data_IF_839505882789
#
_entry.id   IF_839505882789
#
_cell.length_a   1.000
_cell.length_b   1.000
_cell.length_c   1.000
_cell.angle_alpha   90.00
_cell.angle_beta   90.00
_cell.angle_gamma   90.00
#
_symmetry.space_group_name_H-M   'P 1'
#
loop_
_entity.id
_entity.type
_entity.pdbx_description
1 polymer ?
#
# COMPACT_ATOMS: atom_id res chain seq x y z
N UNK A 1 21.48 7.29 -32.33
CA UNK A 1 22.23 7.67 -31.45
C UNK A 1 20.97 7.32 -30.11
N UNK A 2 21.44 6.71 -29.40
CA UNK A 2 20.44 6.50 -28.43
C UNK A 2 19.73 7.41 -27.45
N UNK A 3 18.42 7.43 -27.35
CA UNK A 3 17.64 8.28 -26.49
C UNK A 3 18.55 9.05 -25.30
N UNK A 4 18.86 9.90 -24.87
CA UNK A 4 19.37 10.12 -23.67
C UNK A 4 18.03 10.87 -22.77
N UNK A 5 17.14 9.94 -22.12
CA UNK A 5 15.99 10.21 -21.49
C UNK A 5 16.15 11.11 -20.37
N UNK A 6 17.46 10.37 -19.74
CA UNK A 6 18.25 11.42 -18.48
C UNK A 6 18.13 12.88 -18.76
N UNK A 7 18.93 13.29 -19.31
CA UNK A 7 19.29 14.35 -19.94
C UNK A 7 18.28 15.51 -20.55
N UNK A 8 17.07 14.15 -21.27
CA UNK A 8 15.46 15.25 -21.80
C UNK A 8 14.86 15.87 -20.43
N UNK A 9 14.65 14.82 -19.35
CA UNK A 9 14.24 15.33 -17.91
C UNK A 9 14.81 16.61 -17.60
N UNK A 10 16.48 15.98 -17.37
CA UNK A 10 17.06 17.10 -16.63
C UNK A 10 16.66 18.57 -17.37
N UNK A 11 16.94 18.54 -19.27
CA UNK A 11 17.10 19.93 -19.28
C UNK A 11 15.83 20.61 -19.30
N UNK A 12 14.39 19.80 -19.37
CA UNK A 12 12.75 20.20 -19.13
C UNK A 12 12.96 21.00 -17.81
N UNK A 13 13.50 20.04 -16.88
CA UNK A 13 12.85 20.42 -15.47
C UNK A 13 14.66 22.03 -15.27
N UNK A 14 15.42 22.00 -16.14
CA UNK A 14 16.01 23.42 -15.71
C UNK A 14 14.79 24.85 -16.64
N UNK A 15 14.59 24.09 -17.92
CA UNK A 15 13.39 24.83 -18.75
C UNK A 15 12.66 25.71 -17.99
N UNK A 16 12.12 24.69 -17.37
CA UNK A 16 11.00 25.20 -15.88
C UNK A 16 11.59 25.77 -14.57
N UNK A 17 12.47 26.21 -14.29
CA UNK A 17 12.78 26.58 -12.93
C UNK A 17 11.66 27.13 -12.07
N UNK A 18 11.84 26.46 -10.91
CA UNK A 18 10.73 26.46 -9.42
C UNK A 18 9.11 26.12 -10.17
N UNK A 19 9.01 25.68 -10.88
CA UNK A 19 7.89 24.47 -11.27
C UNK A 19 8.13 23.33 -11.39
N UNK A 20 6.82 23.12 -10.84
CA UNK A 20 6.78 21.56 -10.03
C UNK A 20 6.02 20.50 -10.75
N UNK A 21 6.70 19.43 -10.93
CA UNK A 21 6.12 18.12 -12.20
C UNK A 21 5.86 17.01 -11.44
N UNK A 22 4.74 16.57 -11.80
CA UNK A 22 4.88 14.78 -11.09
C UNK A 22 5.10 14.19 -12.38
N UNK A 23 5.58 12.84 -12.18
CA UNK A 23 6.27 11.96 -12.65
C UNK A 23 5.34 11.54 -14.08
N UNK A 24 3.88 11.81 -13.99
CA UNK A 24 3.21 12.01 -15.14
C UNK A 24 2.81 12.98 -15.64
N UNK A 25 3.34 13.77 -15.34
CA UNK A 25 3.26 15.46 -16.39
C UNK A 25 4.89 15.04 -17.01
N UNK A 26 5.73 14.84 -16.50
CA UNK A 26 7.16 14.71 -17.00
C UNK A 26 6.75 13.52 -18.06
N UNK A 27 6.61 12.85 -18.10
CA UNK A 27 6.15 11.39 -18.90
C UNK A 27 4.96 11.85 -19.89
N UNK A 28 4.49 12.85 -19.74
CA UNK A 28 3.28 13.59 -20.74
C UNK A 28 4.44 14.50 -21.45
N UNK A 29 4.95 15.23 -21.20
CA UNK A 29 5.99 16.05 -21.47
C UNK A 29 7.13 15.38 -22.59
N UNK A 30 7.65 14.12 -22.17
CA UNK A 30 7.84 13.32 -23.01
C UNK A 30 7.62 12.99 -24.15
N UNK A 31 6.32 11.98 -24.15
CA UNK A 31 5.48 11.47 -25.22
C UNK A 31 5.34 12.19 -26.46
N UNK A 32 4.80 13.71 -26.02
CA UNK A 32 4.58 14.77 -26.66
C UNK A 32 5.98 15.21 -27.59
N UNK A 33 6.79 15.52 -27.08
CA UNK A 33 7.94 16.14 -27.38
C UNK A 33 8.88 15.07 -28.21
N UNK A 34 8.98 13.62 -27.93
CA UNK A 34 9.89 12.84 -28.21
C UNK A 34 8.64 11.56 -28.73
N UNK A 35 7.87 12.26 -29.80
CA UNK A 35 6.83 10.81 -30.27
C UNK A 35 7.49 9.58 -30.96
N UNK A 36 8.48 9.99 -31.61
CA UNK A 36 8.92 9.06 -32.58
C UNK A 36 10.07 7.57 -31.60
N UNK A 37 10.61 8.51 -30.57
CA UNK A 37 11.06 7.30 -29.37
C UNK A 37 9.85 6.54 -28.14
N UNK A 38 9.28 7.46 -27.96
CA UNK A 38 7.68 6.60 -27.28
C UNK A 38 7.35 5.36 -28.38
N UNK A 39 7.20 5.91 -30.00
CA UNK A 39 6.54 4.69 -30.66
C UNK A 39 7.79 3.59 -31.04
N UNK A 40 8.89 4.10 -30.71
CA UNK A 40 9.68 2.83 -30.65
C UNK A 40 10.02 2.12 -29.42
N UNK A 41 9.81 2.43 -28.31
CA UNK A 41 10.06 1.94 -26.67
C UNK A 41 8.23 1.31 -26.62
N UNK A 42 7.28 1.68 -27.25
CA UNK A 42 6.04 1.21 -27.61
C UNK A 42 5.91 -0.54 -28.46
N UNK A 43 7.09 -0.16 -29.42
CA UNK A 43 6.75 -1.17 -30.62
C UNK A 43 7.43 -1.89 -29.79
N UNK A 44 8.60 -1.85 -28.89
CA UNK A 44 9.85 -2.80 -28.44
C UNK A 44 9.07 -3.77 -26.70
N UNK A 45 7.51 -2.79 -26.11
CA UNK A 45 7.19 -3.31 -25.36
C UNK A 45 6.35 -4.57 -25.10
N UNK A 46 6.79 -5.48 -24.23
CA UNK A 46 5.80 -6.94 -23.72
C UNK A 46 4.89 -6.51 -23.02
N UNK A 47 4.44 -5.16 -22.48
CA UNK A 47 3.28 -4.58 -21.96
C UNK A 47 1.88 -4.82 -22.64
N UNK A 48 1.31 -5.93 -21.82
CA UNK A 48 -0.31 -6.82 -22.21
C UNK A 48 -1.32 -5.47 -22.77
N UNK A 49 -1.20 -4.72 -21.29
CA UNK A 49 -1.80 -3.53 -21.89
C UNK A 49 -1.64 -2.57 -23.07
N UNK A 50 -0.43 -2.14 -23.42
CA UNK A 50 0.00 -1.66 -24.94
C UNK A 50 -0.55 -2.53 -25.75
N UNK A 51 0.03 -3.62 -26.03
CA UNK A 51 -0.37 -4.68 -27.03
C UNK A 51 -2.10 -4.81 -27.15
N UNK A 52 -3.04 -4.55 -26.13
CA UNK A 52 -4.04 -4.78 -26.14
C UNK A 52 -4.80 -3.39 -26.58
N UNK A 53 -4.17 -2.30 -26.54
CA UNK A 53 -4.42 -0.90 -26.94
C UNK A 53 -4.50 -0.99 -28.86
N UNK A 54 -5.66 -0.21 -29.02
CA UNK A 54 -7.08 -0.08 -30.50
C UNK A 54 -6.54 0.64 -31.16
N UNK A 55 -6.70 1.89 -30.41
CA UNK A 55 -6.40 3.01 -31.12
C UNK A 55 -5.03 3.94 -30.55
N UNK A 56 -4.31 4.97 -31.00
CA UNK A 56 -2.99 5.62 -30.77
C UNK A 56 -2.79 6.05 -29.39
N UNK A 57 -4.03 6.90 -28.99
CA UNK A 57 -4.58 7.43 -27.79
C UNK A 57 -4.56 6.50 -26.30
N UNK A 58 -4.95 5.24 -26.94
CA UNK A 58 -4.74 3.99 -25.86
C UNK A 58 -3.23 3.89 -25.61
N UNK A 59 -2.98 3.88 -26.62
CA UNK A 59 -1.65 3.50 -26.61
C UNK A 59 -0.23 4.58 -26.10
N UNK A 60 -1.13 5.67 -25.81
CA UNK A 60 0.05 7.16 -25.92
C UNK A 60 -0.71 7.16 -24.47
N UNK A 61 -1.39 6.88 -23.94
CA UNK A 61 -1.95 6.68 -22.59
C UNK A 61 -1.14 5.51 -21.33
N UNK A 62 -0.69 3.89 -21.94
CA UNK A 62 0.04 3.04 -21.58
C UNK A 62 1.61 3.78 -21.29
N UNK A 63 2.09 4.37 -22.93
CA UNK A 63 3.33 4.37 -22.87
C UNK A 63 3.52 5.89 -21.69
N UNK A 64 2.95 7.10 -21.29
CA UNK A 64 2.88 7.78 -20.33
C UNK A 64 2.95 6.86 -19.12
N UNK A 65 2.05 5.70 -18.99
CA UNK A 65 2.28 4.96 -17.24
C UNK A 65 3.44 4.39 -17.44
N UNK A 66 4.11 3.89 -18.39
CA UNK A 66 5.67 3.33 -18.44
C UNK A 66 6.72 4.35 -17.80
N UNK A 67 6.41 5.82 -18.75
CA UNK A 67 8.08 6.24 -18.90
C UNK A 67 7.05 6.82 -17.11
N UNK A 68 6.21 7.02 -16.55
CA UNK A 68 5.80 7.21 -15.16
C UNK A 68 5.95 6.74 -13.99
N UNK A 69 5.83 5.26 -14.52
CA UNK A 69 6.72 4.60 -13.22
C UNK A 69 8.42 4.41 -13.68
N UNK A 70 9.20 4.60 -14.93
CA UNK A 70 10.06 4.88 -14.75
C UNK A 70 10.34 6.19 -14.27
N UNK A 71 10.19 7.35 -13.49
CA UNK A 71 10.30 8.19 -13.19
C UNK A 71 9.71 8.31 -11.60
N UNK A 72 9.35 7.22 -11.10
CA UNK A 72 9.34 7.08 -9.78
C UNK A 72 10.67 7.05 -9.20
N UNK A 73 10.26 7.65 -7.64
CA UNK A 73 11.18 8.28 -6.83
C UNK A 73 12.65 7.28 -6.53
N UNK A 74 12.57 5.84 -6.57
CA UNK A 74 13.45 4.86 -6.54
C UNK A 74 14.62 4.81 -7.81
N UNK A 75 14.10 5.63 -9.11
CA UNK A 75 15.18 5.72 -10.44
C UNK A 75 15.26 6.43 -10.38
N UNK A 76 14.99 7.95 -10.19
CA UNK A 76 15.88 9.64 -10.28
C UNK A 76 17.18 9.26 -9.29
N UNK A 77 17.52 8.73 -8.44
CA UNK A 77 18.76 8.59 -7.61
C UNK A 77 19.38 8.68 -8.31
N UNK A 78 19.95 8.33 -9.38
CA UNK A 78 20.91 8.39 -10.32
C UNK A 78 21.53 9.72 -10.93
N UNK A 79 20.37 10.12 -11.25
CA UNK A 79 20.42 11.14 -11.84
C UNK A 79 20.65 12.43 -10.63
N UNK A 80 20.14 12.73 -9.52
CA UNK A 80 20.33 13.13 -8.67
C UNK A 80 21.70 13.30 -7.96
N UNK A 81 22.85 12.73 -8.32
CA UNK A 81 23.59 12.60 -8.76
C UNK A 81 24.74 13.52 -9.73
N UNK A 82 24.06 13.60 -10.51
CA UNK A 82 24.62 14.40 -11.69
C UNK A 82 24.11 16.06 -11.53
N UNK A 83 22.93 16.05 -10.88
CA UNK A 83 21.97 17.42 -11.39
C UNK A 83 21.68 17.21 -9.45
N UNK A 84 22.49 18.42 -8.75
CA UNK A 84 22.47 18.48 -7.60
C UNK A 84 21.01 19.91 -6.86
N UNK A 85 20.88 19.96 -8.26
CA UNK A 85 19.40 21.23 -8.18
C UNK A 85 18.21 20.96 -8.31
N UNK A 86 18.08 19.53 -8.76
CA UNK A 86 16.83 18.75 -8.84
C UNK A 86 16.25 18.50 -7.18
N UNK A 87 15.15 18.94 -7.19
CA UNK A 87 14.69 18.84 -6.22
C UNK A 87 13.24 18.08 -6.33
N UNK A 88 13.12 17.12 -5.08
CA UNK A 88 11.77 16.34 -4.96
C UNK A 88 10.84 17.03 -3.36
N UNK A 89 9.79 17.25 -3.94
CA UNK A 89 9.13 17.83 -3.11
C UNK A 89 7.36 16.28 -2.72
N UNK A 90 7.57 15.66 -1.60
CA UNK A 90 6.71 14.47 -1.58
C UNK A 90 5.21 14.99 -0.98
N UNK A 91 4.95 16.11 -0.91
CA UNK A 91 3.77 16.54 -0.40
C UNK A 91 3.09 17.71 -1.21
N UNK A 92 1.75 17.87 -1.16
CA UNK A 92 0.88 16.65 -1.13
C UNK A 92 1.04 15.68 -2.65
N UNK A 93 1.66 15.58 -3.42
CA UNK A 93 1.97 14.55 -4.25
C UNK A 93 3.20 14.71 -4.56
N UNK A 94 4.06 13.47 -4.84
CA UNK A 94 5.49 13.38 -5.67
C UNK A 94 5.44 14.69 -6.84
N UNK A 95 6.47 15.47 -6.47
CA UNK A 95 6.35 16.86 -7.60
C UNK A 95 8.02 16.96 -8.03
N UNK A 96 8.82 16.65 -8.60
CA UNK A 96 9.90 17.44 -9.63
C UNK A 96 9.95 18.97 -10.10
N UNK A 97 10.88 19.21 -9.98
CA UNK A 97 11.18 20.60 -9.97
C UNK A 97 13.08 20.99 -9.57
N UNK A 98 13.77 21.95 -11.06
CA UNK A 98 14.34 22.62 -10.33
C UNK A 98 15.07 23.56 -9.89
N UNK A 99 15.90 23.95 -8.72
CA UNK A 99 15.94 25.06 -8.39
C UNK A 99 17.48 25.64 -8.16
N UNK A 100 17.81 26.90 -8.21
CA UNK A 100 18.94 27.44 -7.57
C UNK A 100 19.18 27.57 -6.32
N UNK A 101 18.33 28.02 -5.87
CA UNK A 101 18.12 28.70 -4.63
C UNK A 101 18.63 27.71 -3.32
N UNK A 102 19.23 27.61 -2.53
CA UNK A 102 19.98 27.22 -1.27
C UNK A 102 18.67 26.99 -0.07
N UNK A 103 17.77 28.10 -0.19
CA UNK A 103 17.63 28.76 1.27
C UNK A 103 15.82 27.96 1.59
N UNK A 104 15.45 27.39 0.30
CA UNK A 104 14.00 26.56 0.11
C UNK A 104 13.49 25.49 1.24
N UNK A 105 14.06 25.42 2.19
CA UNK A 105 13.45 24.93 3.71
C UNK A 105 12.16 25.99 4.69
N UNK A 106 11.34 26.19 3.63
CA UNK A 106 10.22 27.04 4.43
C UNK A 106 9.07 26.26 5.62
N UNK A 107 9.99 26.54 6.78
CA UNK A 107 9.72 26.81 7.77
C UNK A 107 8.82 27.81 7.97
N UNK A 108 6.99 27.87 8.41
CA UNK A 108 6.60 28.93 8.78
C UNK A 108 5.50 28.63 8.84
N UNK A 109 5.45 28.27 10.47
CA UNK A 109 3.90 29.00 11.28
C UNK A 109 4.21 30.58 11.88
N UNK A 110 2.84 31.21 11.42
CA UNK A 110 2.50 32.44 11.33
C UNK A 110 2.54 33.23 10.49
N UNK A 111 2.07 33.24 9.44
CA UNK A 111 1.00 34.88 8.89
C UNK A 111 0.28 34.58 8.01
N UNK A 112 -0.92 35.08 8.40
CA UNK A 112 -1.87 35.39 7.71
C UNK A 112 -2.38 35.22 6.42
N UNK A 113 -3.90 34.31 6.06
CA UNK A 113 -4.20 34.16 4.76
C UNK A 113 -4.88 35.09 3.74
N UNK A 114 -4.38 34.87 2.72
CA UNK A 114 -4.92 35.36 1.75
C UNK A 114 -6.27 34.86 1.18
N UNK A 115 -7.36 35.00 1.09
CA UNK A 115 -8.40 34.05 1.07
C UNK A 115 -7.93 34.04 -0.54
N UNK A 116 -8.03 32.59 -1.41
CA UNK A 116 -8.60 31.81 -2.36
C UNK A 116 -8.99 30.62 -2.00
N UNK A 117 -10.49 30.48 -2.71
CA UNK A 117 -11.35 29.32 -2.86
C UNK A 117 -10.46 28.09 -2.70
N UNK A 118 -11.01 27.29 -1.45
CA UNK A 118 -10.39 25.86 -1.27
C UNK A 118 -11.57 25.05 -1.97
N UNK A 119 -10.77 24.13 -2.73
CA UNK A 119 -11.47 23.04 -3.24
C UNK A 119 -10.66 21.89 -2.23
N UNK A 120 -11.45 21.49 -2.03
CA UNK A 120 -11.45 20.51 -0.95
C UNK A 120 -10.46 19.05 -1.42
N UNK A 121 -9.43 19.18 -0.65
CA UNK A 121 -7.94 18.17 -0.32
C UNK A 121 -9.24 17.05 0.03
N UNK A 122 -9.03 15.83 -0.47
CA UNK A 122 -9.54 14.70 -0.18
C UNK A 122 -8.53 13.73 0.87
N UNK A 123 -8.70 13.52 1.99
CA UNK A 123 -8.22 13.33 3.23
C UNK A 123 -8.40 11.59 3.23
N UNK A 124 -7.34 10.96 3.28
CA UNK A 124 -6.77 9.60 3.20
C UNK A 124 -7.27 9.08 4.55
N UNK A 125 -8.06 7.95 4.52
CA UNK A 125 -9.40 7.31 5.55
C UNK A 125 -8.51 5.74 5.92
N UNK A 126 -8.80 5.71 6.90
CA UNK A 126 -7.93 4.09 7.48
C UNK A 126 -8.88 3.02 6.57
N UNK A 127 -10.15 3.43 5.97
CA UNK A 127 -11.21 2.62 5.43
C UNK A 127 -10.47 2.23 3.89
N UNK A 128 -9.93 3.49 3.08
CA UNK A 128 -8.84 3.39 2.27
C UNK A 128 -8.00 2.78 1.96
N UNK A 129 -7.46 2.76 3.06
CA UNK A 129 -5.94 2.10 3.47
C UNK A 129 -6.58 0.48 3.59
N UNK A 130 -7.15 0.28 3.79
CA UNK A 130 -8.16 -1.67 4.07
C UNK A 130 -8.26 -2.07 3.00
N UNK A 131 -9.21 -1.24 1.88
CA UNK A 131 -9.62 -1.81 0.98
C UNK A 131 -7.93 -2.04 0.03
N UNK A 132 -7.00 -0.92 0.26
CA UNK A 132 -6.20 -1.09 -0.93
C UNK A 132 -5.27 -2.08 -0.45
N UNK A 133 -4.88 -2.32 1.03
CA UNK A 133 -4.55 -3.42 1.71
C UNK A 133 -4.96 -4.76 1.01
N UNK A 134 -6.56 -4.95 1.30
CA UNK A 134 -7.39 -6.16 0.76
C UNK A 134 -6.94 -6.49 -0.53
N UNK A 135 -6.65 -5.20 -1.37
CA UNK A 135 -6.39 -5.43 -3.03
C UNK A 135 -4.86 -6.39 -2.88
N UNK A 136 -3.95 -5.68 -2.49
CA UNK A 136 -2.62 -6.19 -2.31
C UNK A 136 -2.51 -7.27 -1.77
N UNK A 137 -3.29 -7.64 -0.93
CA UNK A 137 -3.10 -9.24 0.06
C UNK A 137 -3.68 -10.22 -1.17
N UNK A 138 -5.11 -9.77 -1.68
CA UNK A 138 -5.66 -10.93 -2.77
C UNK A 138 -4.76 -11.07 -4.40
N UNK A 139 -4.32 -9.85 -4.97
CA UNK A 139 -3.65 -9.92 -6.09
C UNK A 139 -1.99 -10.56 -6.19
N UNK A 140 -1.30 -9.63 -5.21
CA UNK A 140 -0.17 -10.04 -5.26
C UNK A 140 0.38 -11.31 -4.33
N UNK A 141 -0.06 -11.28 -3.15
CA UNK A 141 0.08 -12.08 -2.41
C UNK A 141 -0.29 -13.56 -1.78
N UNK A 142 -1.78 -13.76 -2.92
CA UNK A 142 -2.68 -14.59 -2.53
C UNK A 142 -3.37 -15.04 -1.36
N UNK A 143 -3.26 -13.51 -0.23
CA UNK A 143 -4.17 -14.16 0.89
C UNK A 143 -5.46 -13.76 0.72
N UNK A 144 -6.24 -15.32 1.85
CA UNK A 144 -7.78 -14.66 1.53
C UNK A 144 -7.78 -13.90 2.73
N UNK A 145 -8.87 -12.96 2.61
CA UNK A 145 -8.75 -11.86 3.90
C UNK A 145 -9.84 -11.10 4.20
N UNK A 146 -10.54 -10.77 4.99
CA UNK A 146 -11.33 -9.86 5.57
C UNK A 146 -11.37 -8.77 6.37
N UNK A 147 -12.09 -7.50 6.73
CA UNK A 147 -12.38 -7.16 7.81
C UNK A 147 -12.93 -7.42 8.98
N UNK A 148 -12.56 -7.01 10.17
CA UNK A 148 -12.54 -7.16 11.58
C UNK A 148 -13.36 -5.66 11.85
N UNK A 149 -14.90 -5.69 11.91
CA UNK A 149 -15.25 -4.14 12.45
C UNK A 149 -15.36 -3.96 13.63
N UNK A 150 -15.03 -2.74 14.24
CA UNK A 150 -15.38 -2.37 15.54
C UNK A 150 -16.74 -2.72 15.89
N UNK A 151 -18.33 -2.35 15.05
CA UNK A 151 -19.03 -2.10 14.90
C UNK A 151 -19.88 -3.62 15.54
N UNK A 152 -19.19 -4.69 15.39
CA UNK A 152 -19.84 -6.07 15.78
C UNK A 152 -18.87 -6.60 17.10
N UNK A 153 -18.27 -5.18 17.93
CA UNK A 153 -17.79 -5.77 19.18
C UNK A 153 -18.62 -5.57 20.32
N UNK A 154 -18.62 -6.47 21.37
CA UNK A 154 -19.28 -6.57 22.46
C UNK A 154 -19.06 -5.34 23.55
N UNK A 155 -19.68 -4.84 23.88
CA UNK A 155 -19.77 -3.19 24.32
C UNK A 155 -19.67 -3.69 25.89
N UNK A 156 -18.45 -4.59 26.34
CA UNK A 156 -18.93 -5.29 27.84
C UNK A 156 -18.00 -4.04 29.18
N UNK A 157 -17.12 -3.04 28.35
CA UNK A 157 -16.09 -2.33 29.15
C UNK A 157 -16.31 -1.37 28.95
N UNK A 158 -17.51 -0.07 28.40
CA UNK A 158 -17.75 1.21 28.22
C UNK A 158 -17.25 2.17 27.29
N UNK A 159 -17.34 3.21 27.06
CA UNK A 159 -16.87 4.26 26.12
C UNK A 159 -15.50 4.21 25.84
N UNK A 160 -14.66 3.95 27.16
CA UNK A 160 -13.32 3.82 27.79
C UNK A 160 -12.60 2.38 27.31
N UNK A 161 -13.59 1.70 27.28
CA UNK A 161 -12.63 0.42 27.75
C UNK A 161 -12.23 -0.17 25.92
N UNK A 162 -12.49 0.43 25.05
CA UNK A 162 -12.46 -0.23 23.55
C UNK A 162 -11.38 -0.11 23.28
N UNK A 163 -10.41 1.05 23.62
CA UNK A 163 -9.14 0.95 22.38
C UNK A 163 -8.24 -0.48 22.88
N UNK A 164 -7.76 -1.01 21.66
CA UNK A 164 -7.02 -2.02 21.64
C UNK A 164 -7.91 -3.56 21.69
N UNK A 165 -9.03 -3.48 21.11
CA UNK A 165 -9.58 -4.74 21.33
C UNK A 165 -9.62 -5.88 20.14
N UNK A 166 -9.51 -5.54 18.72
CA UNK A 166 -9.03 -6.53 17.69
C UNK A 166 -8.05 -5.99 16.74
N UNK A 167 -7.65 -6.27 16.08
CA UNK A 167 -6.78 -6.35 14.54
C UNK A 167 -7.74 -5.62 13.52
N UNK A 168 -7.68 -4.55 12.59
CA UNK A 168 -9.14 -4.11 11.39
C UNK A 168 -8.92 -5.21 10.60
N UNK A 169 -7.78 -5.86 9.99
CA UNK A 169 -7.76 -6.88 9.29
C UNK A 169 -7.59 -8.23 9.36
N UNK A 170 -7.61 -9.41 9.15
CA UNK A 170 -7.55 -10.47 9.08
C UNK A 170 -7.16 -11.22 7.41
N UNK A 171 -6.23 -12.43 7.93
CA UNK A 171 -6.17 -13.43 6.59
C UNK A 171 -5.26 -14.71 6.68
N UNK A 172 -5.86 -15.82 5.56
CA UNK A 172 -5.38 -16.87 5.64
C UNK A 172 -4.33 -17.30 4.39
N UNK A 173 -3.25 -17.11 4.27
CA UNK A 173 -2.57 -17.99 3.13
C UNK A 173 -2.56 -19.28 3.44
N UNK A 174 -3.13 -19.86 2.29
CA UNK A 174 -3.33 -21.90 2.07
C UNK A 174 -1.65 -21.66 0.94
N UNK A 175 -1.27 -22.65 2.05
CA UNK A 175 0.24 -23.44 1.77
C UNK A 175 0.20 -24.92 0.98
N UNK A 176 -1.26 -25.27 1.01
CA UNK A 176 -1.20 -26.59 0.20
C UNK A 176 -1.66 -26.49 -0.96
N UNK A 177 -2.18 -25.42 -1.71
CA UNK A 177 -2.89 -25.28 -2.90
C UNK A 177 -2.80 -26.53 -3.73
N UNK A 178 -1.61 -26.41 -3.92
CA UNK A 178 -1.13 -27.24 -4.92
C UNK A 178 -0.48 -28.69 -4.60
N UNK A 179 -0.89 -29.17 -3.33
CA UNK A 179 -0.74 -30.72 -3.32
C UNK A 179 -1.45 -31.42 -3.53
N UNK A 180 -1.88 -32.76 -3.70
CA UNK A 180 -2.53 -33.51 -4.14
C UNK A 180 -3.27 -34.09 -3.44
N UNK A 181 -4.57 -34.75 -3.57
CA UNK A 181 -5.50 -35.28 -2.10
C UNK A 181 -5.01 -35.99 -1.44
N UNK A 182 -4.24 -37.25 -1.27
CA UNK A 182 -3.21 -38.19 -0.73
C UNK A 182 -2.25 -37.65 0.00
N UNK A 183 -1.81 -36.03 -0.29
CA UNK A 183 -0.54 -35.88 0.77
C UNK A 183 -1.33 -34.58 1.37
N UNK A 184 -2.30 -34.08 0.91
CA UNK A 184 -3.59 -33.32 1.85
C UNK A 184 -4.14 -33.75 2.91
N UNK A 185 -4.74 -34.98 2.75
CA UNK A 185 -5.11 -36.49 3.53
C UNK A 185 -3.79 -36.67 5.03
N UNK A 186 -3.19 -37.12 4.07
CA UNK A 186 -1.72 -37.43 5.12
C UNK A 186 -1.62 -36.73 6.23
N UNK A 187 -1.60 -35.24 5.76
CA UNK A 187 -1.04 -33.50 6.71
C UNK A 187 -1.73 -33.33 7.43
N UNK A 188 -3.05 -33.97 7.63
CA UNK A 188 -4.28 -33.75 8.38
C UNK A 188 -3.54 -35.09 10.04
N UNK A 189 -2.91 -36.06 9.67
CA UNK A 189 -2.99 -36.85 10.87
C UNK A 189 -1.51 -36.23 11.34
N UNK A 190 -0.50 -35.76 10.55
CA UNK A 190 0.56 -35.20 11.06
C UNK A 190 0.85 -34.30 11.36
N UNK A 191 -0.60 -33.06 11.96
CA UNK A 191 -0.47 -31.96 11.63
C UNK A 191 0.45 -31.04 11.03
N UNK A 192 0.42 -31.05 9.69
CA UNK A 192 1.40 -30.47 9.13
C UNK A 192 0.97 -28.91 9.07
N UNK A 193 1.66 -27.73 9.09
CA UNK A 193 1.10 -26.79 8.54
C UNK A 193 0.70 -26.57 7.59
N UNK A 194 -0.72 -26.20 7.32
CA UNK A 194 -1.65 -26.59 5.64
C UNK A 194 -1.56 -24.88 5.56
N UNK A 195 -2.11 -23.67 6.17
CA UNK A 195 -2.19 -22.28 6.89
C UNK A 195 -1.21 -21.48 7.28
N UNK A 196 -0.81 -20.23 6.92
CA UNK A 196 -0.28 -18.81 7.92
C UNK A 196 -1.89 -18.20 7.87
N UNK A 197 -1.26 -17.76 9.28
CA UNK A 197 -2.77 -16.95 9.38
C UNK A 197 -1.99 -15.38 9.65
N UNK A 198 -2.78 -14.19 9.21
CA UNK A 198 -2.28 -13.21 9.46
C UNK A 198 -3.02 -12.02 9.61
N UNK A 199 -2.57 -11.23 10.37
CA UNK A 199 -3.26 -10.03 11.01
C UNK A 199 -2.68 -8.41 11.13
N UNK A 200 -3.78 -7.40 10.44
CA UNK A 200 -2.61 -6.50 10.14
C UNK A 200 -3.79 -4.90 10.83
N UNK A 201 -3.08 -4.56 11.38
CA UNK A 201 -3.32 -2.99 12.06
C UNK A 201 -2.98 -1.63 11.25
N UNK A 202 -4.48 -1.30 10.36
CA UNK A 202 -3.99 -0.22 9.44
C UNK A 202 -4.51 0.88 10.62
N UNK A 203 -3.30 2.34 9.52
CA UNK A 203 -3.54 3.35 10.01
C UNK A 203 -3.22 3.95 9.03
N UNK A 204 -3.86 5.24 8.71
CA UNK A 204 -3.65 6.59 7.36
C UNK A 204 -1.77 6.90 7.25
N UNK A 205 -1.16 7.54 8.53
CA UNK A 205 -0.09 8.05 8.23
C UNK A 205 0.76 7.58 9.94
N UNK A 206 1.93 7.43 9.53
CA UNK A 206 2.81 7.26 10.96
C UNK A 206 3.76 8.24 10.79
N UNK A 207 4.44 8.73 12.34
CA UNK A 207 5.23 9.48 12.43
C UNK A 207 5.78 9.89 13.43
N UNK A 208 6.61 10.18 14.01
CA UNK A 208 7.34 10.50 15.18
C UNK A 208 6.59 10.44 17.04
N UNK A 209 5.33 11.27 16.82
CA UNK A 209 4.51 11.26 17.60
C UNK A 209 3.31 9.85 18.02
N UNK A 210 3.40 9.06 16.84
CA UNK A 210 2.20 8.26 16.75
C UNK A 210 2.78 7.12 16.71
N UNK A 211 3.89 6.90 16.44
CA UNK A 211 4.82 5.64 16.00
C UNK A 211 4.76 4.72 16.94
N UNK A 212 4.93 5.13 18.35
CA UNK A 212 5.38 4.23 19.49
C UNK A 212 3.46 3.40 19.86
N UNK A 213 2.70 4.80 19.91
CA UNK A 213 1.19 4.10 20.16
C UNK A 213 0.53 3.42 18.76
N UNK A 214 0.85 2.94 17.90
CA UNK A 214 0.09 2.72 17.05
C UNK A 214 0.83 1.12 16.90
N UNK A 215 2.40 1.32 16.75
CA UNK A 215 2.75 -0.26 16.89
C UNK A 215 2.51 -0.67 17.97
N UNK A 216 2.78 -0.14 19.52
CA UNK A 216 1.89 -1.00 20.57
C UNK A 216 0.62 -1.43 20.28
N UNK A 217 -0.04 -0.56 19.36
CA UNK A 217 -1.76 -0.99 19.69
C UNK A 217 -1.47 -2.39 18.44
N UNK A 218 -0.88 -2.40 16.69
CA UNK A 218 -0.46 -3.36 16.27
C UNK A 218 0.19 -4.67 17.15
N UNK A 219 0.39 -4.49 18.05
CA UNK A 219 1.32 -5.23 18.53
C UNK A 219 0.48 -6.23 19.45
N UNK A 220 -0.46 -5.77 20.74
CA UNK A 220 -1.45 -6.26 21.36
C UNK A 220 -2.32 -6.77 20.16
N UNK A 221 -2.98 -6.40 19.23
CA UNK A 221 -4.12 -6.77 18.53
C UNK A 221 -3.83 -7.89 17.19
N UNK A 222 -2.37 -7.76 17.22
CA UNK A 222 -2.28 -8.65 15.91
C UNK A 222 -0.92 -9.88 16.33
N UNK A 223 -0.32 -10.09 17.58
CA UNK A 223 0.36 -10.86 17.81
C UNK A 223 -0.01 -12.25 18.28
N UNK A 224 -1.29 -12.58 18.25
CA UNK A 224 -1.64 -13.65 18.07
C UNK A 224 -1.85 -14.84 17.08
N UNK A 225 -1.48 -14.06 15.64
CA UNK A 225 -1.02 -14.89 14.35
C UNK A 225 0.39 -15.26 13.88
N UNK A 226 0.44 -16.29 12.72
CA UNK A 226 1.80 -16.44 12.38
C UNK A 226 2.16 -15.33 12.26
N UNK A 227 1.79 -14.09 11.32
CA UNK A 227 2.43 -12.99 10.99
C UNK A 227 1.51 -12.11 11.31
N UNK A 228 2.11 -10.17 12.27
CA UNK A 228 1.05 -9.50 12.61
C UNK A 228 2.15 -8.35 11.54
N UNK A 229 0.86 -7.62 11.68
CA UNK A 229 1.92 -6.49 10.74
C UNK A 229 1.17 -4.58 10.86
N UNK A 230 1.64 -3.78 11.25
CA UNK A 230 1.76 -2.38 10.93
C UNK A 230 1.27 -1.88 9.52
N UNK A 231 0.10 -1.52 9.23
CA UNK A 231 0.11 -1.00 8.03
C UNK A 231 -0.31 0.75 7.52
N UNK A 232 0.48 1.35 6.71
CA UNK A 232 0.25 2.49 6.36
C UNK A 232 0.09 2.96 5.30
N UNK A 233 -0.22 3.92 4.87
CA UNK A 233 0.00 4.55 3.82
C UNK A 233 0.87 5.72 3.37
N UNK A 234 1.49 6.00 4.79
CA UNK A 234 2.24 7.42 4.52
C UNK A 234 3.27 7.09 6.00
N UNK A 235 4.33 7.29 5.77
CA UNK A 235 5.58 7.11 6.77
C UNK A 235 6.17 8.21 6.47
N UNK A 236 5.99 9.45 7.94
CA UNK A 236 6.89 10.87 7.36
C UNK A 236 8.45 10.11 8.49
N UNK A 237 9.25 10.72 7.09
CA UNK A 237 10.56 11.06 7.56
C UNK A 237 11.12 12.29 7.64
N UNK A 238 11.77 13.02 8.42
CA UNK A 238 12.37 14.23 8.34
C UNK A 238 13.70 14.11 8.35
N UNK A 239 14.23 15.24 8.32
CA UNK A 239 15.84 15.01 7.91
C UNK A 239 16.34 14.71 9.32
N UNK A 240 15.83 15.12 10.71
CA UNK A 240 16.66 15.62 12.08
C UNK A 240 15.68 14.28 12.68
N UNK A 241 14.70 13.11 12.33
CA UNK A 241 13.85 12.42 12.97
C UNK A 241 14.12 10.99 12.07
N UNK A 242 14.97 10.03 12.72
CA UNK A 242 14.65 9.00 12.00
C UNK A 242 13.37 7.74 12.39
N UNK A 243 12.37 8.16 12.02
CA UNK A 243 10.90 7.75 12.33
C UNK A 243 11.06 6.14 11.59
N UNK A 244 11.29 6.22 10.62
CA UNK A 244 11.91 4.50 9.93
C UNK A 244 12.79 4.03 10.63
N UNK A 245 14.17 4.32 10.93
CA UNK A 245 15.51 3.52 12.18
C UNK A 245 14.43 3.34 13.32
N UNK A 246 14.00 3.44 14.25
CA UNK A 246 12.75 3.61 15.48
C UNK A 246 11.77 2.13 14.75
N UNK A 247 10.91 2.63 13.83
CA UNK A 247 9.90 1.32 13.71
C UNK A 247 11.14 -0.39 13.15
N UNK A 248 12.05 0.82 12.41
CA UNK A 248 12.80 -1.04 12.32
C UNK A 248 13.58 -1.30 13.69
N UNK A 249 13.76 -0.81 14.51
CA UNK A 249 14.28 -1.49 16.34
C UNK A 249 13.00 -2.06 16.59
N UNK A 250 11.76 -1.37 16.47
CA UNK A 250 10.52 -1.99 17.27
C UNK A 250 10.26 -3.36 16.81
N UNK A 251 10.25 -3.04 15.06
CA UNK A 251 9.91 -3.99 14.45
C UNK A 251 10.79 -5.69 14.70
N UNK A 252 12.26 -5.38 14.32
CA UNK A 252 13.09 -6.32 15.02
C UNK A 252 12.60 -7.02 16.01
N UNK A 253 12.64 -5.93 17.22
CA UNK A 253 12.53 -6.34 18.49
C UNK A 253 11.38 -7.23 19.13
N UNK A 254 10.49 -6.93 18.63
CA UNK A 254 9.06 -7.62 18.89
C UNK A 254 8.39 -8.41 18.11
N UNK A 255 9.07 -8.33 16.77
CA UNK A 255 8.75 -9.33 15.53
C UNK A 255 7.44 -9.30 14.45
N UNK A 256 6.28 -7.65 14.96
CA UNK A 256 5.43 -7.39 13.79
C UNK A 256 6.17 -6.84 12.42
N UNK A 257 6.04 -7.13 11.78
CA UNK A 257 6.46 -6.64 10.19
C UNK A 257 5.46 -5.01 10.08
N UNK A 258 6.03 -4.19 8.82
CA UNK A 258 5.58 -3.06 8.14
C UNK A 258 5.28 -3.12 6.93
N UNK A 259 3.91 -2.90 6.22
CA UNK A 259 3.54 -2.72 5.01
C UNK A 259 3.46 -1.28 4.82
N UNK A 260 3.92 -0.70 3.90
CA UNK A 260 3.30 0.35 3.48
C UNK A 260 2.38 0.53 2.07
N UNK A 261 1.42 0.87 2.02
CA UNK A 261 0.18 0.97 1.13
C UNK A 261 0.25 1.96 0.04
N UNK A 262 0.40 1.75 -1.47
CA UNK A 262 0.15 2.86 -1.99
C UNK A 262 -1.39 3.15 -2.63
N UNK A 263 -2.55 4.09 -2.11
CA UNK A 263 -3.06 4.08 -1.74
C UNK A 263 -3.55 4.26 -3.77
N UNK A 264 -2.63 5.05 -4.66
CA UNK A 264 -3.09 5.45 -6.12
C UNK A 264 -2.92 3.77 -6.80
N UNK A 265 -2.21 3.15 -6.56
CA UNK A 265 -1.77 2.07 -7.13
C UNK A 265 -1.86 0.84 -5.97
N UNK A 266 -2.59 0.21 -5.30
CA UNK A 266 -2.58 -1.13 -4.47
C UNK A 266 -1.50 -2.23 -5.02
N UNK A 267 -0.71 -2.39 -6.19
CA UNK A 267 0.20 -3.78 -6.93
C UNK A 267 1.55 -2.82 -6.53
N UNK A 268 1.88 -1.59 -6.17
CA UNK A 268 3.09 -0.81 -5.74
C UNK A 268 3.39 -1.03 -4.28
N UNK A 269 2.32 -1.20 -3.48
CA UNK A 269 2.29 -1.29 -1.95
C UNK A 269 3.31 -2.04 -1.98
N UNK A 270 4.14 -2.78 -0.86
CA UNK A 270 4.99 -3.55 -0.63
C UNK A 270 5.10 -3.72 1.36
N UNK A 271 5.46 -5.13 1.85
CA UNK A 271 6.40 -5.12 2.52
C UNK A 271 7.30 -4.53 2.71
N UNK A 272 7.37 -3.20 3.63
CA UNK A 272 8.42 -2.66 3.85
C UNK A 272 9.41 -3.21 4.81
N UNK A 273 9.07 -3.94 5.75
CA UNK A 273 9.44 -4.82 6.73
C UNK A 273 8.98 -6.01 7.06
N UNK A 274 9.81 -7.11 6.64
CA UNK A 274 9.12 -8.44 7.36
C UNK A 274 8.44 -8.69 8.51
N UNK A 275 7.48 -8.94 8.84
CA UNK A 275 7.03 -9.82 10.08
C UNK A 275 8.03 -11.13 10.79
N UNK A 276 8.48 -11.26 11.76
CA UNK A 276 8.98 -12.75 12.37
C UNK A 276 8.09 -13.80 11.99
N UNK A 277 7.99 -14.68 11.23
CA UNK A 277 6.82 -15.36 11.38
C UNK A 277 6.75 -16.78 12.77
N UNK A 278 6.07 -16.45 13.48
CA UNK A 278 5.49 -17.28 15.01
C UNK A 278 5.51 -19.08 14.42
N UNK A 279 5.87 -19.49 14.81
CA UNK A 279 6.13 -21.37 14.82
C UNK A 279 4.55 -21.60 14.94
N UNK A 280 3.42 -20.57 16.04
CA UNK A 280 2.05 -21.25 16.54
C UNK A 280 1.51 -19.89 17.09
N UNK A 281 -0.21 -19.94 16.61
CA UNK A 281 -0.74 -18.96 16.90
C UNK A 281 -0.79 -19.00 18.35
N UNK A 282 -1.21 -17.87 18.90
CA UNK A 282 -1.49 -17.81 20.68
C UNK A 282 -3.46 -17.64 20.24
N UNK A 283 -3.45 -19.03 20.57
CA UNK A 283 -5.31 -19.64 21.40
C UNK A 283 -5.97 -18.72 22.20
N UNK A 284 -5.20 -18.35 23.44
CA UNK A 284 -5.91 -17.95 24.54
C UNK A 284 -6.44 -15.81 23.75
N UNK A 285 -5.17 -15.65 22.99
CA UNK A 285 -5.47 -14.76 22.22
C UNK A 285 -6.67 -14.31 21.33
N UNK A 286 -6.79 -15.67 20.68
CA UNK A 286 -7.59 -15.61 19.25
C UNK A 286 -8.81 -16.16 19.88
N UNK A 287 -9.10 -16.93 21.07
CA UNK A 287 -10.46 -17.07 21.67
C UNK A 287 -10.97 -16.20 22.31
N UNK A 288 -10.21 -15.13 23.33
CA UNK A 288 -10.63 -13.81 23.48
C UNK A 288 -11.68 -13.00 22.31
N UNK A 289 -10.70 -12.85 21.38
CA UNK A 289 -11.15 -12.10 20.12
C UNK A 289 -12.20 -12.76 19.55
N UNK A 290 -12.53 -13.95 19.37
CA UNK A 290 -13.86 -14.25 18.80
C UNK A 290 -15.32 -14.41 20.11
N UNK A 291 -15.04 -14.65 21.27
CA UNK A 291 -16.01 -14.24 22.19
C UNK A 291 -16.13 -12.57 22.33
N UNK A 292 -15.34 -11.39 21.85
CA UNK A 292 -15.37 -10.16 21.51
C UNK A 292 -16.08 -9.83 20.10
N UNK A 293 -16.07 -10.40 19.31
CA UNK A 293 -15.92 -9.78 17.87
C UNK A 293 -16.67 -11.28 17.21
N UNK A 294 -17.94 -10.41 16.51
CA UNK A 294 -18.51 -11.58 15.63
C UNK A 294 -17.53 -11.79 14.21
N UNK A 295 -17.16 -10.69 13.41
CA UNK A 295 -16.27 -11.04 12.24
C UNK A 295 -15.02 -11.97 12.45
N UNK A 296 -14.80 -11.73 13.78
CA UNK A 296 -13.66 -12.57 14.35
C UNK A 296 -13.44 -14.04 14.23
N UNK A 297 -14.77 -14.09 15.08
CA UNK A 297 -15.43 -15.37 14.95
C UNK A 297 -16.11 -16.33 13.62
N UNK A 298 -16.08 -15.62 12.54
CA UNK A 298 -16.66 -16.01 11.52
C UNK A 298 -15.19 -15.61 10.93
N UNK A 299 -14.57 -15.44 11.09
CA UNK A 299 -12.70 -15.68 10.49
C UNK A 299 -12.14 -17.24 10.89
N UNK A 300 -12.86 -17.17 12.05
CA UNK A 300 -11.97 -18.75 12.64
C UNK A 300 -12.95 -19.62 12.37
N UNK A 301 -14.12 -19.53 11.68
CA UNK A 301 -15.42 -20.46 11.26
C UNK A 301 -14.80 -20.51 9.64
N UNK A 302 -14.40 -19.61 9.32
CA UNK A 302 -13.69 -19.91 7.79
C UNK A 302 -12.54 -21.02 7.67
N UNK A 303 -11.68 -21.01 9.07
CA UNK A 303 -10.30 -21.46 8.76
C UNK A 303 -10.62 -22.84 9.38
N UNK A 304 -11.93 -23.44 10.42
CA UNK A 304 -12.26 -24.59 10.32
C UNK A 304 -13.05 -25.57 8.86
N UNK A 305 -13.14 -24.28 8.80
CA UNK A 305 -14.24 -24.85 7.59
C UNK A 305 -13.01 -25.38 6.09
N UNK A 306 -12.03 -24.85 6.12
CA UNK A 306 -10.79 -24.93 5.24
C UNK A 306 -10.35 -25.90 5.93
N UNK A 307 -9.84 -26.57 7.02
CA UNK A 307 -9.55 -27.74 7.68
C UNK A 307 -10.08 -28.51 7.59
N UNK A 308 -11.41 -28.80 7.71
CA UNK A 308 -12.09 -29.67 7.54
C UNK A 308 -12.32 -30.27 5.81
N UNK A 309 -12.40 -28.92 4.96
CA UNK A 309 -13.06 -29.70 3.47
C UNK A 309 -11.75 -29.44 2.79
N UNK A 310 -10.40 -29.14 2.92
CA UNK A 310 -9.48 -28.78 2.41
C UNK A 310 -9.51 -28.08 1.09
N UNK A 311 -10.44 -27.06 1.33
CA UNK A 311 -10.94 -26.38 0.60
C UNK A 311 -11.70 -24.85 0.95
N UNK A 312 -10.94 -23.75 0.28
CA UNK A 312 -11.67 -22.77 0.17
C UNK A 312 -12.95 -22.22 0.13
N UNK A 313 -13.99 -21.31 0.20
CA UNK A 313 -15.02 -20.86 0.18
C UNK A 313 -15.01 -19.90 -0.31
N UNK A 314 -14.63 -19.25 -1.51
CA UNK A 314 -14.32 -17.98 -1.77
C UNK A 314 -15.38 -16.99 -1.21
N UNK A 315 -16.46 -17.60 -1.56
CA UNK A 315 -17.82 -16.38 -1.02
C UNK A 315 -17.69 -16.03 0.52
N UNK A 316 -17.30 -16.47 1.32
CA UNK A 316 -16.88 -16.14 2.26
C UNK A 316 -16.33 -15.15 3.00
N UNK A 317 -14.82 -14.74 2.10
CA UNK A 317 -13.70 -14.06 2.54
C UNK A 317 -14.44 -12.89 1.29
N UNK A 318 -13.35 -11.97 1.99
CA UNK A 318 -13.43 -10.34 0.98
C UNK A 318 -13.47 -10.86 -0.92
N UNK A 319 -14.90 -9.77 -1.12
CA UNK A 319 -14.96 -10.36 -2.64
C UNK A 319 -14.78 -8.87 -2.77
N UNK A 320 -13.28 -8.55 -3.49
CA UNK A 320 -12.72 -7.11 -4.85
C UNK A 320 -14.58 -6.54 -5.36
N UNK A 321 -15.42 -7.51 -5.95
CA UNK A 321 -15.85 -7.38 -6.71
C UNK A 321 -17.57 -6.68 -6.40
N UNK A 322 -17.81 -6.77 -4.95
CA UNK A 322 -18.76 -6.34 -4.33
C UNK A 322 -18.10 -4.81 -4.14
N UNK A 323 -16.84 -4.14 -3.81
CA UNK A 323 -16.23 -2.84 -3.49
C UNK A 323 -15.84 -2.23 -4.91
N UNK A 324 -15.31 -3.00 -5.87
CA UNK A 324 -15.55 -2.02 -7.11
C UNK A 324 -16.55 -1.09 -7.77
N UNK A 325 -17.74 -1.90 -7.08
CA UNK A 325 -18.94 -1.44 -7.76
C UNK A 325 -19.34 0.30 -6.69
N UNK A 326 -18.94 0.52 -6.02
CA UNK A 326 -18.54 1.46 -5.02
C UNK A 326 -17.79 2.69 -4.78
N UNK A 327 -16.76 2.21 -5.84
CA UNK A 327 -15.97 3.70 -6.23
C UNK A 327 -16.56 4.29 -7.36
N UNK A 328 -16.56 5.59 -7.21
CA UNK A 328 -17.35 6.54 -8.04
C UNK A 328 -16.77 6.58 -9.17
N UNK A 329 -17.39 5.81 -10.51
CA UNK A 329 -17.02 6.12 -11.59
C UNK A 329 -17.14 7.71 -12.24
N UNK A 330 -15.78 8.15 -12.29
CA UNK A 330 -15.71 10.20 -12.41
C UNK A 330 -16.42 9.99 -13.66
N UNK A 331 -17.52 10.76 -13.89
CA UNK A 331 -18.49 11.34 -14.86
C UNK A 331 -17.70 11.56 -15.91
N UNK A 332 -17.73 10.81 -16.84
CA UNK A 332 -17.41 11.20 -18.18
C UNK A 332 -18.11 12.54 -19.06
N UNK A 333 -17.95 13.31 -18.73
CA UNK A 333 -18.49 15.00 -18.85
C UNK A 333 -18.78 14.96 -20.32
N UNK A 334 -19.69 14.21 -21.04
CA UNK A 334 -20.51 14.55 -22.11
C UNK A 334 -19.70 15.94 -23.03
N UNK A 335 -18.79 15.64 -23.84
CA UNK A 335 -18.91 16.85 -25.18
C UNK A 335 -20.35 17.07 -25.61
#
# INVERSE_FOLDING_TARGET
MEFDRKNAIISFLKENEDQKFTSYGIAEWLVENYIEEARLKANASTNKRLLEAKTQEEKDKEIIGIYAGEISSSKLSAERRQEPNIRIELKPKLKFYYSQNPDYYVNNEQATEPKINANKEDKITEEQVCDTLALYLQNKLKIHNMPIKHNFSSNKQGTKGNKWLHPDWVGMEVLNEKWGLLIKDCAKYYAGKQARLWSFEAKTKINRSNLREYFFQALSNSSWAHYGYLVAADLIESRQNDTRHELEMLCTRYGIGFILVDIENPEDSKISIPARERPEIDWNMANRLAEENKDFENYINNIDTFYKKQKVNDSTWFNINDHVNKIPKQNKKKK
#
